data_IF_050032529295
#
_entry.id   IF_050032529295
#
_cell.length_a   1.000
_cell.length_b   1.000
_cell.length_c   1.000
_cell.angle_alpha   90.00
_cell.angle_beta   90.00
_cell.angle_gamma   90.00
#
_symmetry.space_group_name_H-M   'P 1'
#
loop_
_entity.id
_entity.type
_entity.pdbx_description
1 polymer ?
#
# COMPACT_ATOMS: atom_id res chain seq x y z
N UNK A 1 12.38 -3.01 25.11
CA UNK A 1 11.21 -2.23 25.14
C UNK A 1 10.23 -2.38 24.29
N UNK A 2 9.35 -2.32 24.57
CA UNK A 2 8.05 -2.18 23.68
C UNK A 2 8.10 -0.76 22.52
N UNK A 3 8.12 -0.29 21.59
CA UNK A 3 7.51 1.13 21.34
C UNK A 3 6.01 1.13 21.15
N UNK A 4 5.80 2.14 21.56
CA UNK A 4 4.15 1.86 22.28
C UNK A 4 3.90 2.22 20.58
N UNK A 5 3.57 1.48 20.11
CA UNK A 5 2.71 1.82 18.70
C UNK A 5 1.64 3.15 18.45
N UNK A 6 2.35 4.15 18.33
CA UNK A 6 0.93 5.01 17.94
C UNK A 6 -0.04 4.92 17.66
N UNK A 7 -1.24 4.85 18.23
CA UNK A 7 -2.77 4.51 17.66
C UNK A 7 -3.19 5.76 17.00
N UNK A 8 -3.83 5.59 16.26
CA UNK A 8 -4.33 7.21 16.02
C UNK A 8 -5.81 6.77 15.58
N UNK A 9 -6.84 7.57 16.65
CA UNK A 9 -8.41 6.85 16.05
C UNK A 9 -8.72 8.13 15.52
N UNK A 10 -9.59 7.77 14.64
CA UNK A 10 -10.70 8.13 13.49
C UNK A 10 -11.72 8.34 13.82
N UNK A 11 -12.36 9.18 14.42
CA UNK A 11 -13.48 9.26 14.73
C UNK A 11 -14.15 10.44 14.29
N UNK A 12 -13.50 11.51 13.24
CA UNK A 12 -14.33 12.87 12.77
C UNK A 12 -13.83 12.58 11.10
N UNK A 13 -15.17 13.96 10.91
CA UNK A 13 -14.95 14.12 9.19
C UNK A 13 -13.80 13.97 9.06
N UNK A 14 -13.14 15.45 9.68
CA UNK A 14 -11.99 15.65 9.03
C UNK A 14 -10.61 14.78 9.54
N UNK A 15 -10.29 13.73 10.17
CA UNK A 15 -9.39 12.57 9.97
C UNK A 15 -9.81 11.72 9.16
N UNK A 16 -10.98 11.51 8.53
CA UNK A 16 -11.80 10.97 7.45
C UNK A 16 -10.56 11.43 5.93
N UNK A 17 -11.11 12.70 6.10
CA UNK A 17 -10.02 13.81 5.01
C UNK A 17 -9.02 13.77 4.97
N UNK A 18 -8.01 13.59 6.18
CA UNK A 18 -6.82 13.50 6.25
C UNK A 18 -6.25 12.29 5.86
N UNK A 19 -7.18 10.68 5.95
CA UNK A 19 -7.10 9.80 5.27
C UNK A 19 -6.91 9.67 4.09
N UNK A 20 -7.71 10.58 3.32
CA UNK A 20 -8.09 10.58 2.11
C UNK A 20 -6.63 11.77 1.34
N UNK A 21 -6.59 12.69 2.09
CA UNK A 21 -5.35 13.36 1.88
C UNK A 21 -3.73 12.12 1.68
N UNK A 22 -3.80 11.61 2.76
CA UNK A 22 -2.42 10.88 2.60
C UNK A 22 -2.60 9.43 1.87
N UNK A 23 -4.23 9.03 0.99
CA UNK A 23 -4.15 8.55 -0.12
C UNK A 23 -3.90 9.02 -1.69
N UNK A 24 -4.27 10.44 -1.38
CA UNK A 24 -3.75 11.15 -2.57
C UNK A 24 -2.56 11.96 -2.93
N UNK A 25 -1.84 12.02 -1.60
CA UNK A 25 -0.27 12.44 -2.03
C UNK A 25 0.59 11.27 -1.58
N UNK A 26 0.58 10.20 -1.44
CA UNK A 26 0.82 8.85 -1.24
C UNK A 26 1.82 9.10 0.04
N UNK A 27 1.75 9.82 0.90
CA UNK A 27 2.33 10.43 2.40
C UNK A 27 1.95 9.69 3.14
N UNK A 28 2.20 8.30 3.66
CA UNK A 28 1.89 7.48 4.90
C UNK A 28 1.66 8.05 6.33
N UNK A 29 1.53 8.14 7.23
CA UNK A 29 1.55 8.86 8.28
C UNK A 29 2.33 7.87 9.39
N UNK A 30 3.30 8.23 10.17
CA UNK A 30 4.13 6.99 11.12
C UNK A 30 3.04 6.90 12.20
N UNK A 31 2.16 6.04 12.01
CA UNK A 31 1.59 5.31 12.66
C UNK A 31 1.56 3.71 12.89
N UNK A 32 1.21 3.19 14.34
CA UNK A 32 1.57 1.64 14.05
C UNK A 32 0.41 0.82 14.15
N UNK A 33 -1.03 1.88 14.24
CA UNK A 33 -2.47 1.13 14.10
C UNK A 33 -3.65 2.67 13.67
N UNK A 34 -4.77 2.33 13.17
CA UNK A 34 -5.22 2.87 12.69
C UNK A 34 -6.87 2.30 13.67
N UNK A 35 -7.42 3.34 14.55
CA UNK A 35 -8.93 2.54 15.07
C UNK A 35 -9.63 3.70 14.86
N UNK A 36 -10.85 2.77 14.40
CA UNK A 36 -12.12 3.85 14.21
C UNK A 36 -13.09 3.80 15.43
N UNK A 37 -13.29 4.97 15.38
CA UNK A 37 -14.34 5.48 16.54
C UNK A 37 -15.55 6.20 16.54
N UNK A 38 -16.39 5.63 15.56
CA UNK A 38 -17.53 6.34 14.76
C UNK A 38 -18.49 6.09 15.46
N UNK A 39 -19.14 7.46 16.09
CA UNK A 39 -20.40 7.14 16.67
C UNK A 39 -21.91 7.23 15.75
N UNK A 40 -22.59 5.90 15.84
CA UNK A 40 -23.82 5.43 15.51
C UNK A 40 -23.39 4.40 14.15
N UNK A 41 -22.43 4.05 14.42
CA UNK A 41 -21.91 3.24 13.74
C UNK A 41 -22.04 1.82 14.19
N UNK A 42 -22.01 0.49 13.85
CA UNK A 42 -22.17 -0.73 14.30
C UNK A 42 -20.57 -1.57 14.57
N UNK A 43 -20.85 -2.16 16.01
CA UNK A 43 -19.06 -2.14 16.12
C UNK A 43 -18.23 -3.38 15.24
N UNK A 44 -19.50 -4.15 14.78
CA UNK A 44 -18.87 -5.29 13.86
C UNK A 44 -18.35 -4.60 12.41
N UNK A 45 -19.39 -3.55 12.14
CA UNK A 45 -18.95 -3.21 10.35
C UNK A 45 -17.73 -2.36 10.97
N UNK A 46 -17.83 -1.50 11.89
CA UNK A 46 -16.21 -0.77 12.20
C UNK A 46 -15.20 -1.42 12.69
N UNK A 47 -15.36 -2.64 13.44
CA UNK A 47 -14.00 -3.36 13.63
C UNK A 47 -13.81 -4.25 11.94
N UNK A 48 -14.07 -4.46 10.79
CA UNK A 48 -14.63 -4.59 9.17
C UNK A 48 -13.38 -3.67 8.85
N UNK A 49 -14.07 -2.66 8.81
CA UNK A 49 -13.64 -1.47 8.11
C UNK A 49 -11.99 -0.71 8.84
N UNK A 50 -11.91 -1.05 10.09
CA UNK A 50 -10.44 -1.01 10.51
C UNK A 50 -10.05 -1.48 10.52
N UNK A 51 -10.16 -3.01 9.84
CA UNK A 51 -9.34 -4.07 9.77
C UNK A 51 -9.16 -3.93 8.16
N UNK A 52 -10.00 -3.67 7.05
CA UNK A 52 -9.59 -3.50 5.70
C UNK A 52 -8.34 -2.12 5.52
N UNK A 53 -8.71 -0.89 6.16
CA UNK A 53 -7.79 0.13 6.37
C UNK A 53 -6.73 0.33 6.70
N UNK A 54 -6.23 -0.79 7.89
CA UNK A 54 -5.13 -1.11 8.02
C UNK A 54 -4.67 -1.91 6.94
N UNK A 55 -4.85 -3.16 7.13
CA UNK A 55 -4.66 -3.59 5.68
C UNK A 55 -4.11 -2.91 4.48
N UNK A 56 -4.44 -1.62 4.43
CA UNK A 56 -4.88 -1.31 2.53
C UNK A 56 -3.33 -0.32 3.12
N UNK A 57 -3.59 0.38 4.12
CA UNK A 57 -2.56 1.36 4.44
C UNK A 57 -1.24 1.35 4.97
N UNK A 58 -1.25 -0.31 5.48
CA UNK A 58 0.31 -0.67 5.55
C UNK A 58 0.71 -1.63 4.86
N UNK A 59 -0.01 -2.55 3.62
CA UNK A 59 0.00 -3.20 2.21
C UNK A 59 1.61 -2.85 1.81
N UNK A 60 2.70 -4.02 1.96
CA UNK A 60 3.94 -3.38 1.24
C UNK A 60 3.90 -4.20 -0.30
N UNK A 61 3.20 -4.73 -0.63
CA UNK A 61 2.85 -5.09 -1.87
C UNK A 61 3.65 -6.85 -1.88
N UNK A 62 4.17 -7.49 -0.69
CA UNK A 62 4.95 -8.24 -0.65
C UNK A 62 4.98 -9.66 -1.27
N UNK A 63 3.22 -10.45 -0.87
CA UNK A 63 2.43 -11.24 -0.50
C UNK A 63 2.86 -11.36 -2.86
N UNK A 64 2.05 -10.03 -3.27
CA UNK A 64 1.65 -10.64 -4.72
C UNK A 64 3.17 -10.31 -5.51
N UNK A 65 4.76 -9.73 -4.91
CA UNK A 65 6.04 -9.30 -5.08
C UNK A 65 6.13 -10.95 -5.45
N UNK A 66 6.00 -11.64 -4.37
CA UNK A 66 6.78 -13.23 -3.97
C UNK A 66 6.06 -13.54 -5.46
N UNK A 67 4.80 -14.12 -5.50
CA UNK A 67 4.18 -14.91 -6.57
C UNK A 67 4.60 -14.34 -8.12
N UNK A 68 4.66 -12.94 -8.18
CA UNK A 68 5.20 -12.44 -9.53
C UNK A 68 6.51 -12.71 -9.88
N UNK A 69 7.33 -12.46 -9.27
CA UNK A 69 8.95 -13.08 -8.93
C UNK A 69 8.64 -14.64 -8.82
N UNK A 70 8.37 -15.41 -8.59
CA UNK A 70 8.36 -16.52 -8.98
C UNK A 70 8.25 -16.96 -10.38
N UNK A 71 6.76 -16.48 -10.89
CA UNK A 71 6.29 -16.82 -12.40
C UNK A 71 7.34 -15.79 -12.80
N UNK A 72 7.96 -15.12 -12.75
CA UNK A 72 9.05 -14.32 -13.75
C UNK A 72 10.06 -15.28 -13.62
N UNK A 73 10.61 -16.13 -12.03
CA UNK A 73 12.19 -16.92 -12.50
C UNK A 73 11.40 -17.90 -13.45
N UNK A 74 10.28 -18.70 -13.02
CA UNK A 74 9.97 -19.67 -14.11
C UNK A 74 9.83 -19.42 -15.40
N UNK A 75 9.70 -18.27 -15.46
CA UNK A 75 9.51 -17.88 -17.42
C UNK A 75 10.66 -17.32 -17.51
N UNK A 76 11.60 -17.10 -16.78
CA UNK A 76 12.94 -16.30 -17.25
C UNK A 76 14.14 -17.63 -17.59
N UNK A 77 13.70 -19.01 -16.31
CA UNK A 77 14.44 -20.53 -16.48
C UNK A 77 14.03 -21.09 -17.81
N UNK A 78 12.70 -21.05 -18.24
CA UNK A 78 12.18 -21.52 -19.52
C UNK A 78 12.56 -20.99 -20.84
N UNK A 79 12.63 -19.51 -20.70
CA UNK A 79 12.74 -18.95 -21.84
C UNK A 79 14.72 -19.19 -22.18
N UNK A 80 15.60 -18.69 -20.93
CA UNK A 80 16.82 -19.17 -21.16
C UNK A 80 17.20 -20.36 -21.40
N UNK A 81 15.99 -21.57 -21.65
CA UNK A 81 16.43 -23.11 -21.27
C UNK A 81 15.97 -23.27 -22.87
N UNK A 82 14.95 -22.73 -23.64
CA UNK A 82 14.68 -23.11 -24.82
C UNK A 82 15.12 -21.76 -26.43
N UNK A 83 15.68 -20.97 -25.99
CA UNK A 83 16.75 -20.70 -26.63
C UNK A 83 18.34 -20.83 -26.75
N UNK A 84 18.60 -20.99 -25.84
CA UNK A 84 19.83 -21.79 -25.85
C UNK A 84 20.21 -23.32 -25.84
N UNK A 85 19.19 -24.09 -25.51
CA UNK A 85 19.73 -25.65 -25.59
C UNK A 85 20.85 -25.99 -26.45
N UNK A 86 21.17 -25.37 -27.77
CA UNK A 86 22.12 -25.43 -28.15
C UNK A 86 23.28 -25.26 -28.58
N UNK A 87 23.74 -23.52 -28.08
CA UNK A 87 24.68 -23.08 -28.57
C UNK A 87 25.65 -23.10 -27.55
N UNK A 88 25.95 -23.80 -25.89
CA UNK A 88 26.79 -23.66 -25.27
C UNK A 88 26.53 -24.85 -24.42
N UNK A 89 27.01 -26.01 -24.81
CA UNK A 89 27.00 -26.85 -23.39
C UNK A 89 28.22 -26.46 -22.55
N UNK A 90 27.60 -26.21 -21.42
CA UNK A 90 28.80 -26.19 -19.98
C UNK A 90 28.48 -24.88 -19.52
N UNK A 91 29.23 -24.21 -18.11
CA UNK A 91 29.06 -23.53 -17.52
C UNK A 91 28.54 -22.25 -18.24
N UNK A 92 28.97 -21.94 -18.91
CA UNK A 92 28.62 -20.29 -19.95
C UNK A 92 27.05 -20.72 -20.19
N UNK A 93 26.45 -22.14 -20.48
CA UNK A 93 24.73 -22.05 -20.48
C UNK A 93 24.28 -22.16 -19.47
N UNK A 94 24.46 -22.51 -18.68
CA UNK A 94 23.96 -22.40 -17.01
C UNK A 94 23.91 -21.02 -16.47
N UNK A 95 24.99 -20.15 -16.81
CA UNK A 95 25.14 -18.75 -16.15
C UNK A 95 24.39 -18.24 -16.69
N UNK A 96 23.86 -18.82 -17.72
CA UNK A 96 23.11 -17.10 -19.38
C UNK A 96 21.38 -17.88 -18.56
N UNK A 97 21.01 -18.95 -18.44
CA UNK A 97 19.95 -19.14 -17.89
C UNK A 97 19.77 -18.90 -16.16
N UNK A 98 20.32 -18.79 -15.69
CA UNK A 98 20.36 -18.25 -14.56
C UNK A 98 20.31 -17.35 -14.62
N UNK A 99 21.16 -16.24 -15.12
CA UNK A 99 21.20 -14.53 -15.56
C UNK A 99 19.33 -14.69 -15.76
N UNK A 100 19.37 -14.88 -16.82
CA UNK A 100 17.31 -14.98 -17.69
C UNK A 100 16.33 -15.34 -16.00
N UNK A 101 16.37 -16.24 -15.31
CA UNK A 101 15.79 -16.63 -14.48
C UNK A 101 15.81 -15.69 -13.00
N UNK A 102 17.25 -14.73 -12.73
CA UNK A 102 17.28 -13.91 -12.09
C UNK A 102 16.46 -12.74 -12.44
N UNK A 103 16.73 -12.39 -13.92
CA UNK A 103 16.02 -10.92 -14.30
C UNK A 103 14.39 -11.05 -14.64
N UNK A 104 14.09 -12.48 -14.53
CA UNK A 104 12.45 -12.73 -14.48
C UNK A 104 12.53 -12.52 -13.15
N UNK A 105 12.98 -12.59 -12.43
CA UNK A 105 12.80 -12.81 -10.76
C UNK A 105 12.30 -11.44 -10.47
N UNK A 106 13.64 -10.50 -10.85
CA UNK A 106 13.72 -8.93 -10.08
C UNK A 106 12.19 -8.01 -11.23
N UNK A 107 12.33 -8.37 -11.97
CA UNK A 107 10.71 -7.91 -13.10
C UNK A 107 9.86 -8.04 -12.53
N UNK A 108 9.44 -9.33 -12.11
CA UNK A 108 8.41 -9.97 -11.79
C UNK A 108 7.72 -9.55 -10.33
N UNK A 109 9.05 -9.59 -9.47
CA UNK A 109 8.98 -8.97 -8.09
C UNK A 109 8.17 -7.58 -8.24
N UNK A 110 9.26 -6.87 -9.06
CA UNK A 110 9.40 -5.38 -9.45
C UNK A 110 7.65 -5.13 -9.45
N UNK A 111 6.96 -5.67 -10.79
CA UNK A 111 5.64 -5.34 -11.00
C UNK A 111 4.67 -5.73 -10.05
N UNK A 112 5.02 -6.88 -9.25
CA UNK A 112 4.02 -7.23 -7.84
C UNK A 112 4.13 -6.93 -6.79
N UNK A 113 5.46 -5.75 -6.82
CA UNK A 113 4.83 -4.73 -5.40
C UNK A 113 4.47 -3.51 -5.98
N UNK A 114 4.09 -3.31 -7.36
CA UNK A 114 3.54 -2.10 -8.05
C UNK A 114 2.17 -2.55 -7.79
N UNK A 115 1.58 -3.54 -8.59
CA UNK A 115 0.17 -4.49 -8.29
C UNK A 115 -0.37 -4.44 -7.17
N UNK A 116 0.77 -4.70 -6.01
CA UNK A 116 0.00 -5.26 -4.64
C UNK A 116 -0.30 -3.87 -4.23
N UNK A 117 0.47 -3.04 -4.39
CA UNK A 117 0.18 -1.24 -3.72
C UNK A 117 -0.67 -0.61 -4.45
N UNK A 118 -0.89 -0.80 -5.47
CA UNK A 118 -2.07 -0.12 -6.29
C UNK A 118 -3.77 -1.03 -6.05
N UNK A 119 -3.58 -2.47 -5.83
CA UNK A 119 -4.92 -3.05 -5.42
C UNK A 119 -5.06 -2.52 -3.91
N UNK A 120 -3.70 -2.52 -3.22
CA UNK A 120 -4.09 -2.24 -1.42
C UNK A 120 -4.51 -0.26 -1.87
N UNK A 121 -3.87 0.18 -2.49
CA UNK A 121 -4.71 1.60 -2.37
C UNK A 121 -6.07 1.49 -2.65
N UNK A 122 -6.34 0.79 -3.74
CA UNK A 122 -7.84 0.64 -4.43
C UNK A 122 -8.57 0.31 -3.51
N UNK A 123 -8.29 -0.89 -2.35
CA UNK A 123 -9.38 -1.22 -1.33
C UNK A 123 -9.32 -0.14 -0.02
N UNK A 124 -8.52 0.24 -0.04
CA UNK A 124 -8.26 1.65 1.07
C UNK A 124 -9.35 2.71 0.78
N UNK A 125 -9.54 2.87 -0.57
CA UNK A 125 -10.09 4.08 -1.01
C UNK A 125 -11.57 3.66 -1.12
N UNK A 126 -11.61 2.28 -1.55
CA UNK A 126 -13.15 1.77 -1.38
C UNK A 126 -13.80 2.01 0.20
N UNK A 127 -12.75 1.47 0.58
CA UNK A 127 -12.90 1.89 2.58
C UNK A 127 -13.28 3.17 3.07
N UNK A 128 -12.25 3.90 2.45
CA UNK A 128 -12.45 5.30 2.86
C UNK A 128 -13.78 5.70 2.47
N UNK A 129 -13.84 5.51 1.08
CA UNK A 129 -15.28 6.08 0.72
C UNK A 129 -16.38 5.42 1.26
N UNK A 130 -16.44 4.22 1.81
CA UNK A 130 -17.95 3.84 2.70
C UNK A 130 -17.73 4.95 4.26
N UNK A 131 -16.53 5.13 4.60
CA UNK A 131 -16.54 5.65 6.00
C UNK A 131 -17.34 7.13 5.40
N UNK A 132 -16.94 7.87 4.32
CA UNK A 132 -17.76 9.08 3.53
C UNK A 132 -18.92 9.15 3.69
N UNK A 133 -19.26 8.15 2.92
CA UNK A 133 -20.92 7.78 2.58
C UNK A 133 -21.13 8.08 4.00
N UNK A 134 -21.05 7.44 5.17
CA UNK A 134 -21.84 7.60 6.96
C UNK A 134 -21.17 8.86 6.56
N UNK A 135 -20.62 9.66 7.18
CA UNK A 135 -20.60 11.35 7.75
C UNK A 135 -21.60 11.94 6.53
N UNK A 136 -21.75 11.60 5.35
CA UNK A 136 -22.52 12.19 4.14
C UNK A 136 -21.62 13.12 3.94
N UNK A 137 -22.12 13.83 2.46
CA UNK A 137 -21.22 14.83 1.89
C UNK A 137 -21.63 15.94 2.75
N UNK A 138 -20.23 15.76 3.70
CA UNK A 138 -20.66 17.30 4.68
C UNK A 138 -19.35 18.20 4.33
N UNK A 139 -19.68 19.40 3.65
CA UNK A 139 -18.33 20.30 3.04
C UNK A 139 -16.98 19.91 3.68
N UNK A 140 -16.12 19.61 3.16
CA UNK A 140 -14.92 20.30 3.63
C UNK A 140 -14.48 21.50 3.95
N UNK A 141 -14.26 21.59 5.52
CA UNK A 141 -14.25 23.30 5.69
C UNK A 141 -13.59 23.98 5.29
N UNK A 142 -14.05 24.97 4.36
CA UNK A 142 -12.91 25.58 3.46
C UNK A 142 -11.61 26.17 4.56
N UNK A 143 -10.83 25.80 3.75
CA UNK A 143 -9.49 25.68 4.24
C UNK A 143 -9.64 27.17 5.05
N UNK A 144 -9.56 26.76 6.04
CA UNK A 144 -8.73 27.83 7.14
C UNK A 144 -7.47 28.16 6.27
N UNK A 145 -7.28 29.54 6.06
CA UNK A 145 -6.05 29.83 6.01
C UNK A 145 -4.90 29.86 7.18
N UNK A 146 -4.15 28.79 7.37
CA UNK A 146 -3.39 29.30 8.66
C UNK A 146 -2.90 30.48 8.64
N UNK A 147 -3.82 31.50 9.43
CA UNK A 147 -3.25 32.65 9.74
C UNK A 147 -1.60 32.62 9.83
N UNK A 148 -0.54 33.00 10.12
CA UNK A 148 0.38 33.47 10.78
C UNK A 148 -0.10 34.14 11.43
N UNK A 149 -0.16 33.84 12.73
CA UNK A 149 -0.47 34.75 13.73
C UNK A 149 1.24 35.59 14.17
N UNK A 150 1.72 36.43 13.03
CA UNK A 150 2.23 37.62 13.60
C UNK A 150 2.32 37.88 15.10
N UNK A 151 3.56 37.52 15.61
CA UNK A 151 3.17 38.29 17.58
C UNK A 151 4.71 38.71 17.17
N UNK A 152 4.21 40.17 17.08
CA UNK A 152 5.01 41.15 17.41
C UNK A 152 6.03 41.48 18.79
N UNK A 153 7.13 41.55 19.30
CA UNK A 153 7.64 42.51 19.71
C UNK A 153 7.92 41.79 20.89
N UNK A 154 9.55 41.17 21.12
CA UNK A 154 10.58 42.57 22.12
C UNK A 154 11.68 42.80 21.11
#
# INVERSE_FOLDING_TARGET
MKKDRKTTIVSTSDDVAALERDLRTHKRRQVGQLRLDIKGMDSERQNRLALEINRGYFACGCATATVLGIVGLIAGAAHGWSTHLGADAGWAGAARAAAWALGGFAIGTSLGKLIGKRFAAIRLGRAVGELRQHFGPEELPPEKPTARCAVHGA
#
